data_IF_434210387911
#
_entry.id   IF_434210387911
#
_cell.length_a   1.000
_cell.length_b   1.000
_cell.length_c   1.000
_cell.angle_alpha   90.00
_cell.angle_beta   90.00
_cell.angle_gamma   90.00
#
_symmetry.space_group_name_H-M   'P 1'
#
loop_
_entity.id
_entity.type
_entity.pdbx_description
1 polymer ?
#
# COMPACT_ATOMS: atom_id res chain seq x y z
N UNK A 1 -9.40 20.67 -21.45
CA UNK A 1 -8.07 20.29 -20.33
C UNK A 1 -8.85 18.37 -20.26
N UNK A 2 -8.12 17.81 -20.56
CA UNK A 2 -8.03 16.37 -20.46
C UNK A 2 -7.52 16.32 -18.88
N UNK A 3 -8.50 15.80 -17.71
CA UNK A 3 -7.94 15.20 -16.47
C UNK A 3 -7.93 13.96 -16.05
N UNK A 4 -6.29 13.48 -15.56
CA UNK A 4 -5.81 12.40 -15.52
C UNK A 4 -6.91 11.47 -14.78
N UNK A 5 -7.28 10.15 -15.53
CA UNK A 5 -8.24 9.77 -14.90
C UNK A 5 -7.45 8.19 -13.68
N UNK A 6 -7.48 8.61 -12.60
CA UNK A 6 -7.23 6.86 -12.43
C UNK A 6 -8.63 6.07 -12.44
N UNK A 7 -8.46 4.79 -12.29
CA UNK A 7 -9.06 3.86 -12.80
C UNK A 7 -8.96 2.28 -11.96
N UNK A 8 -7.87 2.26 -11.29
CA UNK A 8 -7.74 1.50 -10.16
C UNK A 8 -6.73 1.56 -8.76
N UNK A 9 -7.16 1.12 -7.76
CA UNK A 9 -6.13 0.92 -6.44
C UNK A 9 -5.60 0.09 -5.75
N UNK A 10 -4.32 0.13 -5.67
CA UNK A 10 -3.56 -1.05 -4.63
C UNK A 10 -3.28 -0.16 -3.35
N UNK A 11 -3.43 -1.32 -2.82
CA UNK A 11 -2.60 -1.26 -1.59
C UNK A 11 -1.66 -2.75 -0.90
N UNK A 12 -0.44 -2.06 -0.50
CA UNK A 12 0.70 -3.21 -0.35
C UNK A 12 1.43 -3.31 0.97
N UNK A 13 1.18 -4.11 1.36
CA UNK A 13 2.21 -4.29 2.93
C UNK A 13 3.26 -5.07 2.77
N UNK A 14 3.82 -4.60 2.98
CA UNK A 14 5.39 -5.01 3.23
C UNK A 14 5.37 -5.96 4.32
N UNK A 15 5.35 -7.32 4.72
CA UNK A 15 5.36 -7.80 5.66
C UNK A 15 4.48 -8.52 5.98
N UNK A 16 4.15 -9.13 7.37
CA UNK A 16 2.72 -10.08 7.84
C UNK A 16 1.34 -9.20 8.02
N UNK A 17 0.17 -9.57 7.45
CA UNK A 17 -0.76 -8.21 6.90
C UNK A 17 -1.47 -9.10 8.56
N UNK A 18 -1.51 -8.10 9.15
CA UNK A 18 -2.53 -8.47 10.65
C UNK A 18 -3.84 -8.48 10.44
N UNK A 19 -4.35 -8.57 11.41
CA UNK A 19 -6.50 -8.83 11.73
C UNK A 19 -6.52 -7.49 11.37
N UNK A 20 -5.91 -6.60 12.46
CA UNK A 20 -6.27 -5.58 12.68
C UNK A 20 -5.83 -4.52 11.42
N UNK A 21 -4.62 -4.14 10.75
CA UNK A 21 -4.20 -3.84 9.57
C UNK A 21 -5.41 -4.26 8.29
N UNK A 22 -5.43 -5.11 8.27
CA UNK A 22 -6.43 -6.13 6.97
C UNK A 22 -7.93 -5.29 7.51
N UNK A 23 -8.28 -5.05 8.33
CA UNK A 23 -9.49 -4.08 8.82
C UNK A 23 -9.77 -3.04 8.84
N UNK A 24 -8.73 -2.47 8.81
CA UNK A 24 -8.51 -0.99 8.54
C UNK A 24 -8.06 -0.74 6.75
N UNK A 25 -7.75 -1.79 6.04
CA UNK A 25 -7.62 -1.62 4.51
C UNK A 25 -8.66 -1.97 4.16
N UNK A 26 -9.38 -2.99 4.63
CA UNK A 26 -10.58 -3.09 3.92
C UNK A 26 -12.04 -2.14 4.00
N UNK A 27 -11.83 -1.62 5.38
CA UNK A 27 -12.22 -0.15 5.42
C UNK A 27 -12.19 1.35 4.59
N UNK A 28 -11.11 1.27 4.70
CA UNK A 28 -10.26 2.41 3.33
C UNK A 28 -11.32 2.05 2.14
N UNK A 29 -10.36 0.79 1.44
CA UNK A 29 -10.76 0.38 0.37
C UNK A 29 -12.44 0.65 0.16
N UNK A 30 -13.16 0.40 0.93
CA UNK A 30 -14.88 0.17 0.92
C UNK A 30 -15.67 1.48 0.89
N UNK A 31 -14.71 2.62 1.96
CA UNK A 31 -15.49 4.08 2.06
C UNK A 31 -14.32 4.55 0.56
N UNK A 32 -12.67 4.77 0.75
CA UNK A 32 -11.96 6.38 -0.11
C UNK A 32 -12.36 5.17 -1.58
N UNK A 33 -12.06 4.35 -1.82
CA UNK A 33 -11.21 3.65 -3.04
C UNK A 33 -12.98 3.68 -4.17
N UNK A 34 -13.62 2.58 -3.10
CA UNK A 34 -15.24 2.08 -3.97
C UNK A 34 -15.99 3.00 -4.15
N UNK A 35 -16.41 3.82 -2.72
CA UNK A 35 -17.75 4.40 -2.56
C UNK A 35 -17.05 6.23 -3.02
N UNK A 36 -16.13 6.73 -2.97
CA UNK A 36 -16.34 8.39 -2.83
C UNK A 36 -15.52 8.10 -4.33
N UNK A 37 -13.84 7.50 -4.57
CA UNK A 37 -13.42 7.07 -5.91
C UNK A 37 -14.28 6.32 -6.62
N UNK A 38 -15.13 5.39 -6.83
CA UNK A 38 -15.65 4.94 -7.42
C UNK A 38 -15.08 3.72 -8.26
N UNK A 39 -13.83 3.55 -8.02
CA UNK A 39 -13.03 2.68 -8.58
C UNK A 39 -12.90 0.61 -7.50
N UNK A 40 -12.30 -0.04 -8.44
CA UNK A 40 -12.14 -0.96 -8.01
C UNK A 40 -10.77 -0.97 -6.89
N UNK A 41 -10.66 -1.54 -5.94
CA UNK A 41 -9.23 -1.68 -5.26
C UNK A 41 -8.94 -3.14 -4.87
N UNK A 42 -7.48 -3.47 -4.67
CA UNK A 42 -6.56 -4.64 -4.21
C UNK A 42 -5.88 -4.38 -3.09
N UNK A 43 -5.88 -5.20 -2.02
CA UNK A 43 -5.48 -5.32 -0.62
C UNK A 43 -4.29 -6.47 -0.71
N UNK A 44 -2.86 -6.23 -1.02
CA UNK A 44 -1.80 -6.90 -1.21
C UNK A 44 -0.94 -7.54 -0.20
N UNK A 45 -0.26 -8.19 -0.04
CA UNK A 45 0.86 -8.51 0.86
C UNK A 45 2.33 -8.77 0.27
N UNK A 46 3.59 -7.97 0.37
CA UNK A 46 4.56 -8.30 -0.20
C UNK A 46 5.65 -8.60 0.70
N UNK A 47 6.84 -9.74 0.44
CA UNK A 47 7.03 -9.59 -0.64
C UNK A 47 6.79 -10.78 -1.65
N UNK A 48 5.83 -11.42 -0.88
CA UNK A 48 5.53 -13.00 -1.68
C UNK A 48 4.80 -12.70 -3.13
N UNK A 49 4.27 -11.02 -3.59
CA UNK A 49 3.00 -10.87 -3.94
C UNK A 49 4.19 -10.02 -5.49
N UNK A 50 5.90 -10.50 -5.13
CA UNK A 50 6.75 -9.33 -6.15
C UNK A 50 6.13 -9.96 -7.59
N UNK A 51 6.30 -11.67 -7.91
CA UNK A 51 6.61 -11.82 -9.20
C UNK A 51 5.20 -12.60 -10.02
N UNK A 52 4.34 -11.74 -8.99
CA UNK A 52 2.75 -11.94 -10.14
C UNK A 52 2.08 -11.16 -9.94
N UNK A 53 2.38 -10.12 -9.31
CA UNK A 53 1.46 -8.55 -9.08
C UNK A 53 2.39 -6.80 -9.46
N UNK A 54 3.38 -6.94 -8.89
CA UNK A 54 4.42 -5.99 -8.57
C UNK A 54 4.94 -5.88 -9.97
N UNK A 55 5.24 -6.87 -10.87
CA UNK A 55 6.02 -6.68 -12.23
C UNK A 55 4.42 -6.39 -13.18
N UNK A 56 3.95 -6.87 -13.11
CA UNK A 56 1.90 -6.20 -13.70
C UNK A 56 2.15 -4.47 -13.10
N UNK A 57 2.31 -4.17 -12.07
CA UNK A 57 2.22 -2.62 -11.49
C UNK A 57 3.15 -1.74 -12.17
N UNK A 58 4.41 -2.44 -12.60
CA UNK A 58 5.28 -1.48 -13.40
C UNK A 58 4.92 -0.86 -14.75
N UNK A 59 4.61 -2.67 -15.40
CA UNK A 59 4.30 -2.67 -16.84
C UNK A 59 2.79 -2.57 -17.03
N UNK A 60 1.74 -2.54 -16.22
CA UNK A 60 0.61 -2.32 -16.20
C UNK A 60 0.36 -0.70 -16.71
N UNK A 61 -1.24 -0.74 -16.85
CA UNK A 61 -2.11 0.61 -17.52
C UNK A 61 -1.67 1.85 -16.18
N UNK A 62 -1.59 2.62 -16.79
CA UNK A 62 -0.76 4.13 -16.22
C UNK A 62 -2.15 4.64 -15.15
N UNK A 63 -2.87 4.48 -15.24
CA UNK A 63 -4.25 4.67 -14.34
C UNK A 63 -4.63 3.52 -12.82
N UNK A 64 -3.69 3.36 -12.79
CA UNK A 64 -2.97 2.45 -12.09
C UNK A 64 -2.78 3.73 -10.62
N UNK A 65 -3.10 3.92 -9.02
CA UNK A 65 -2.48 4.48 -8.32
C UNK A 65 -1.90 3.00 -7.02
N UNK A 66 -1.06 3.43 -6.61
CA UNK A 66 -0.18 2.20 -5.66
C UNK A 66 -0.16 2.56 -4.52
N UNK A 67 -0.45 2.45 -3.14
CA UNK A 67 -0.04 2.93 -2.13
C UNK A 67 0.45 1.90 -1.48
N UNK A 68 1.94 1.88 -0.57
CA UNK A 68 3.28 0.77 -0.03
C UNK A 68 2.95 1.48 1.24
N UNK A 69 2.84 0.37 2.15
CA UNK A 69 3.08 0.51 3.54
C UNK A 69 3.88 -0.42 3.70
N UNK A 70 5.23 0.09 4.98
CA UNK A 70 6.07 -0.51 5.18
C UNK A 70 6.04 -0.23 6.41
N UNK A 71 6.45 -0.99 7.73
CA UNK A 71 6.62 -1.01 9.07
C UNK A 71 8.17 -1.09 8.75
N UNK A 72 9.23 -0.52 9.77
CA UNK A 72 10.44 -0.38 10.20
C UNK A 72 10.85 -1.00 10.69
N UNK A 73 10.15 -1.92 11.71
CA UNK A 73 10.59 -2.99 12.23
C UNK A 73 9.44 -3.24 12.78
N UNK A 74 9.22 -5.41 12.58
CA UNK A 74 8.30 -5.96 12.60
C UNK A 74 8.45 -7.36 14.36
N UNK A 75 7.45 -7.86 14.08
CA UNK A 75 7.30 -8.81 15.07
C UNK A 75 8.24 -9.86 14.46
N UNK A 76 9.35 -10.96 14.40
CA UNK A 76 9.98 -12.07 13.97
C UNK A 76 9.07 -13.27 14.30
N UNK A 77 8.24 -13.14 14.34
CA UNK A 77 7.18 -14.70 14.51
C UNK A 77 6.29 -14.26 13.35
N UNK A 78 5.62 -12.62 13.06
CA UNK A 78 4.53 -12.54 12.33
C UNK A 78 5.69 -12.82 10.44
N UNK A 79 6.82 -12.23 11.12
CA UNK A 79 7.53 -12.15 9.67
C UNK A 79 8.42 -13.20 9.11
N UNK A 80 8.24 -14.47 9.91
CA UNK A 80 8.97 -15.69 9.55
C UNK A 80 10.49 -15.06 9.27
N UNK A 81 11.31 -15.71 7.85
CA UNK A 81 12.60 -15.37 7.97
C UNK A 81 12.95 -14.29 7.42
N UNK A 82 11.88 -13.03 7.37
CA UNK A 82 11.95 -12.12 6.05
C UNK A 82 12.74 -10.80 7.40
N UNK A 83 13.93 -10.15 7.55
CA UNK A 83 14.15 -9.49 8.43
C UNK A 83 13.92 -7.66 7.91
N UNK A 84 13.56 -6.94 8.79
CA UNK A 84 12.96 -5.51 8.69
C UNK A 84 14.10 -5.01 7.56
N UNK A 85 15.30 -5.58 7.50
CA UNK A 85 15.86 -4.83 6.43
C UNK A 85 15.74 -4.87 5.36
N UNK A 86 15.59 -6.39 5.20
CA UNK A 86 14.95 -7.23 3.46
C UNK A 86 13.86 -6.32 3.41
N UNK A 87 13.05 -6.52 4.55
CA UNK A 87 11.25 -6.10 3.93
C UNK A 87 11.38 -4.67 3.72
N UNK A 88 12.45 -3.65 4.06
CA UNK A 88 12.40 -2.10 3.87
C UNK A 88 13.05 -2.06 2.59
N UNK A 89 14.31 -2.80 1.79
CA UNK A 89 14.54 -2.77 0.98
C UNK A 89 14.09 -3.08 -0.32
N UNK A 90 13.25 -4.00 -0.05
CA UNK A 90 12.33 -4.63 -1.10
C UNK A 90 11.23 -3.62 -1.57
N UNK A 91 10.83 -3.23 -0.44
CA UNK A 91 9.75 -1.68 -0.10
C UNK A 91 10.20 -0.67 -1.33
N UNK A 92 11.05 -0.27 -0.93
CA UNK A 92 11.98 0.72 -1.10
C UNK A 92 12.45 0.47 -3.17
N UNK A 93 13.04 -0.40 -3.14
CA UNK A 93 13.71 -0.58 -4.52
C UNK A 93 12.62 -0.90 -5.17
N UNK A 94 11.27 -1.51 -4.66
CA UNK A 94 9.76 -1.47 -5.68
C UNK A 94 9.30 -0.09 -5.79
N UNK A 95 9.15 0.70 -4.77
CA UNK A 95 8.98 2.27 -4.69
C UNK A 95 9.65 2.55 -5.93
N UNK A 96 11.16 2.32 -5.91
CA UNK A 96 12.00 3.16 -6.79
C UNK A 96 11.84 2.70 -8.33
N UNK A 97 11.60 1.51 -8.34
CA UNK A 97 11.51 1.03 -9.65
C UNK A 97 10.15 1.60 -10.17
N UNK A 98 9.39 1.99 -9.89
CA UNK A 98 7.78 2.71 -10.31
C UNK A 98 8.10 3.82 -10.40
N UNK A 99 8.34 4.53 -9.52
CA UNK A 99 9.23 5.95 -9.98
C UNK A 99 9.88 5.92 -11.00
N UNK A 100 10.82 5.52 -11.45
CA UNK A 100 11.60 5.16 -12.54
C UNK A 100 10.93 5.43 -13.40
N UNK A 101 9.64 4.43 -13.61
CA UNK A 101 8.27 4.28 -14.50
C UNK A 101 7.66 5.42 -14.85
N UNK A 102 7.89 6.20 -13.81
CA UNK A 102 6.82 7.36 -13.70
C UNK A 102 5.13 6.54 -13.41
N UNK A 103 5.03 6.05 -12.56
CA UNK A 103 4.21 5.11 -12.15
C UNK A 103 3.65 6.22 -10.80
N UNK A 104 2.62 6.15 -10.37
CA UNK A 104 1.75 6.60 -9.68
C UNK A 104 1.55 5.72 -8.13
N UNK A 105 2.89 6.44 -7.02
CA UNK A 105 2.82 5.80 -6.45
C UNK A 105 2.76 6.59 -4.71
N UNK A 106 2.89 6.11 -3.72
CA UNK A 106 2.97 6.79 -2.85
C UNK A 106 3.50 5.60 -1.54
N UNK A 107 4.49 5.36 -0.84
CA UNK A 107 5.19 5.44 0.12
C UNK A 107 4.89 5.68 1.61
N UNK A 108 4.20 4.82 2.44
CA UNK A 108 3.89 5.49 4.00
C UNK A 108 4.23 4.40 4.78
N UNK A 109 5.37 4.82 5.48
CA UNK A 109 6.40 4.26 6.72
C UNK A 109 6.29 4.34 8.29
N UNK A 110 5.87 3.58 8.50
CA UNK A 110 5.92 3.81 10.09
C UNK A 110 6.94 2.92 10.90
N UNK A 111 6.81 3.68 11.88
CA UNK A 111 8.08 2.84 13.04
C UNK A 111 7.71 1.53 13.47
N UNK A 112 6.38 1.14 13.81
CA UNK A 112 5.79 -0.22 13.92
C UNK A 112 4.91 -0.33 13.71
N UNK A 113 4.13 -1.56 14.14
CA UNK A 113 2.40 -1.83 13.73
C UNK A 113 2.25 -1.59 15.00
N UNK A 114 1.78 -0.88 15.19
CA UNK A 114 0.77 -0.31 16.76
C UNK A 114 -0.34 0.27 17.32
N UNK A 115 -1.34 -0.06 17.77
CA UNK A 115 -2.57 0.79 18.32
C UNK A 115 -2.44 2.45 17.61
N UNK A 116 -1.33 2.99 18.38
CA UNK A 116 -0.97 4.38 17.86
C UNK A 116 -0.92 4.38 16.04
N UNK A 117 -0.20 3.63 15.46
CA UNK A 117 0.25 3.75 13.89
C UNK A 117 -1.18 3.44 13.47
N UNK A 118 -1.95 2.57 13.24
CA UNK A 118 -3.13 2.17 13.07
C UNK A 118 -3.93 3.15 13.02
N UNK A 119 -3.96 3.41 14.51
CA UNK A 119 -4.58 5.33 14.70
C UNK A 119 -4.37 6.36 13.24
N UNK A 120 -3.14 6.45 13.60
CA UNK A 120 -2.61 7.69 12.71
C UNK A 120 -2.85 7.25 10.93
N UNK A 121 -2.38 5.68 10.85
CA UNK A 121 -3.36 5.55 9.13
C UNK A 121 -4.60 5.85 9.45
N UNK A 122 -5.71 5.55 10.30
CA UNK A 122 -6.66 5.73 9.86
C UNK A 122 -6.94 7.42 9.71
N UNK A 123 -6.84 8.37 10.51
CA UNK A 123 -6.74 9.61 10.45
C UNK A 123 -5.75 10.23 9.06
N UNK A 124 -5.22 9.29 8.93
CA UNK A 124 -4.56 10.10 6.79
C UNK A 124 -5.35 9.57 6.18
N UNK A 125 -5.43 8.31 6.14
CA UNK A 125 -7.01 8.08 5.64
C UNK A 125 -8.57 8.80 5.38
N UNK A 126 -8.24 9.38 6.51
CA UNK A 126 -9.58 10.03 6.75
C UNK A 126 -10.47 11.29 6.15
N UNK A 127 -8.76 11.85 6.30
CA UNK A 127 -8.30 13.13 6.12
C UNK A 127 -8.24 13.46 4.33
N UNK A 128 -7.86 12.38 3.56
CA UNK A 128 -7.90 12.25 2.69
C UNK A 128 -9.33 11.94 1.72
N UNK A 129 -9.73 11.16 2.52
CA UNK A 129 -11.03 11.04 2.40
C UNK A 129 -12.47 12.29 2.06
N UNK A 130 -11.93 13.17 2.93
CA UNK A 130 -12.64 14.53 3.06
C UNK A 130 -12.38 15.15 2.46
N UNK A 131 -10.99 15.31 1.76
CA UNK A 131 -10.63 16.40 0.93
C UNK A 131 -11.17 15.93 -0.80
N UNK A 132 -11.51 14.90 -0.74
CA UNK A 132 -12.12 14.75 -2.17
C UNK A 132 -13.47 14.26 -2.13
#
# INVERSE_FOLDING_TARGET
RQAFRFRYKDFTFNGALTPDLRELLEGVRARLVNQVLGMPGKIRTGPSDYHSTEQSETDGPFELVSTRLVALEHDPILCGSYSDKFLLAQARGTWQAMEDANRWIVMLAFPRLTPEALGDLREFFAGVTDRL
#
